data_IF_974709233279
#
_entry.id   IF_974709233279
#
_cell.length_a   1.000
_cell.length_b   1.000
_cell.length_c   1.000
_cell.angle_alpha   90.00
_cell.angle_beta   90.00
_cell.angle_gamma   90.00
#
_symmetry.space_group_name_H-M   'P 1'
#
loop_
_entity.id
_entity.type
_entity.pdbx_description
1 polymer ?
#
# COMPACT_ATOMS: atom_id res chain seq x y z
N UNK A 1 -9.27 1.30 17.43
CA UNK A 1 -10.36 1.25 16.59
C UNK A 1 -9.16 -0.38 15.56
N UNK A 2 -9.57 -0.92 15.78
CA UNK A 2 -9.01 -2.81 14.78
C UNK A 2 -9.02 -1.95 13.60
N UNK A 3 -7.85 -2.02 13.13
CA UNK A 3 -7.69 -1.58 11.55
C UNK A 3 -8.11 -3.26 10.95
N UNK A 4 -9.01 -3.62 10.62
CA UNK A 4 -8.78 -5.36 9.55
C UNK A 4 -7.98 -4.84 8.66
N UNK A 5 -6.77 -5.87 9.06
CA UNK A 5 -5.73 -5.70 8.15
C UNK A 5 -5.95 -6.67 6.88
N UNK A 6 -6.59 -6.56 6.19
CA UNK A 6 -7.33 -6.54 4.64
C UNK A 6 -5.97 -7.24 3.87
N UNK A 7 -5.71 -8.37 3.33
CA UNK A 7 -4.29 -8.84 2.71
C UNK A 7 -4.69 -8.57 1.16
N UNK A 8 -4.06 -8.03 0.03
CA UNK A 8 -4.48 -8.15 -1.08
C UNK A 8 -2.75 -8.56 -1.63
N UNK A 9 -3.71 -10.05 -2.79
CA UNK A 9 -2.22 -10.28 -3.71
C UNK A 9 -1.84 -9.25 -4.46
N UNK A 10 -0.79 -9.34 -4.73
CA UNK A 10 0.24 -8.28 -5.46
C UNK A 10 -0.44 -8.23 -7.18
N UNK A 11 -1.04 -10.05 -7.71
CA UNK A 11 -1.65 -9.76 -8.68
C UNK A 11 -3.14 -9.39 -9.30
N UNK A 12 -3.57 -8.95 -7.87
CA UNK A 12 -5.08 -8.56 -7.60
C UNK A 12 -5.08 -7.15 -7.52
N UNK A 13 -4.06 -6.03 -7.59
CA UNK A 13 -3.55 -4.70 -7.34
C UNK A 13 -4.52 -4.08 -7.70
N UNK A 14 -4.53 -4.52 -9.20
CA UNK A 14 -5.04 -3.66 -10.83
C UNK A 14 -6.85 -3.83 -10.11
N UNK A 15 -7.22 -5.11 -10.66
CA UNK A 15 -8.58 -5.51 -10.29
C UNK A 15 -9.15 -4.64 -9.12
N UNK A 16 -8.69 -4.66 -8.18
CA UNK A 16 -9.17 -4.00 -7.39
C UNK A 16 -8.72 -3.04 -7.11
N UNK A 17 -8.28 -2.09 -7.65
CA UNK A 17 -8.09 -0.35 -7.66
C UNK A 17 -9.28 0.09 -9.00
N UNK A 18 -9.60 -0.81 -9.53
CA UNK A 18 -10.65 -1.04 -10.98
C UNK A 18 -12.39 -0.94 -9.97
N UNK A 19 -12.07 -1.50 -8.83
CA UNK A 19 -13.74 -1.65 -8.44
C UNK A 19 -14.02 -1.23 -7.16
N UNK A 20 -12.72 0.07 -6.81
CA UNK A 20 -12.89 1.10 -6.32
C UNK A 20 -13.51 1.79 -7.03
N UNK A 21 -14.90 2.35 -6.28
CA UNK A 21 -15.74 3.30 -6.62
C UNK A 21 -14.78 4.65 -6.94
N UNK A 22 -15.46 5.72 -7.85
CA UNK A 22 -15.21 7.35 -8.79
C UNK A 22 -15.63 8.05 -7.65
N UNK A 23 -15.07 9.27 -7.16
CA UNK A 23 -13.72 9.54 -7.55
C UNK A 23 -12.42 9.03 -7.01
N UNK A 24 -11.06 9.11 -7.11
CA UNK A 24 -10.07 8.55 -6.62
C UNK A 24 -10.42 8.70 -5.20
N UNK A 25 -10.05 7.00 -4.31
CA UNK A 25 -10.50 7.18 -2.99
C UNK A 25 -8.89 6.60 -2.12
N UNK A 26 -8.64 6.15 -2.96
CA UNK A 26 -6.98 4.89 -1.87
C UNK A 26 -6.12 5.83 -1.82
N UNK A 27 -5.92 5.96 -0.46
CA UNK A 27 -4.62 6.76 -0.89
C UNK A 27 -3.08 5.56 0.02
N UNK A 28 -2.59 5.60 -0.94
CA UNK A 28 -1.15 4.57 -0.63
C UNK A 28 -0.36 4.80 0.71
N UNK A 29 -0.16 4.10 1.55
CA UNK A 29 0.70 4.18 2.40
C UNK A 29 1.83 3.38 2.82
N UNK A 30 3.23 3.73 2.82
CA UNK A 30 4.24 3.44 2.82
C UNK A 30 4.41 3.21 4.58
N UNK A 31 5.14 1.77 4.97
CA UNK A 31 5.44 1.45 6.18
C UNK A 31 6.87 1.30 6.22
N UNK A 32 7.83 2.06 6.35
CA UNK A 32 9.67 1.80 6.62
C UNK A 32 10.09 1.12 7.46
N UNK A 33 10.57 0.22 7.34
CA UNK A 33 11.41 -0.81 8.36
C UNK A 33 12.65 -0.91 8.58
N UNK A 34 13.80 -0.52 9.17
CA UNK A 34 15.14 -0.60 9.51
C UNK A 34 15.23 -2.13 9.23
N UNK A 35 16.01 -2.53 8.07
CA UNK A 35 16.44 -3.99 7.57
C UNK A 35 15.59 -4.87 6.80
N UNK A 36 14.40 -4.30 6.46
CA UNK A 36 13.21 -5.19 5.75
C UNK A 36 12.72 -4.28 4.78
N UNK A 37 13.32 -3.06 4.33
CA UNK A 37 12.30 -2.51 3.62
C UNK A 37 11.22 -1.73 3.74
N UNK A 38 10.27 -1.27 2.65
CA UNK A 38 9.54 -0.62 2.61
C UNK A 38 8.06 -1.57 2.38
N UNK A 39 7.11 -1.74 3.03
CA UNK A 39 5.72 -2.54 2.26
C UNK A 39 4.93 -1.39 1.89
N UNK A 40 4.10 -1.68 1.14
CA UNK A 40 2.97 -1.08 0.53
C UNK A 40 1.36 -1.53 1.23
N UNK A 41 0.27 -0.28 1.55
CA UNK A 41 -0.73 -0.47 1.67
C UNK A 41 -1.64 0.49 0.94
N UNK A 42 -3.22 -0.24 0.70
CA UNK A 42 -4.20 1.27 0.72
C UNK A 42 -4.82 1.32 1.34
N UNK A 43 -5.60 2.52 1.33
CA UNK A 43 -5.88 3.18 2.54
C UNK A 43 -7.17 3.96 1.84
N UNK A 44 -8.28 3.14 2.07
CA UNK A 44 -9.72 4.17 1.70
C UNK A 44 -10.94 3.05 2.71
N UNK A 45 -11.84 4.31 2.42
CA UNK A 45 -12.83 4.22 3.46
C UNK A 45 -12.58 4.14 5.18
N UNK A 46 -11.39 3.78 5.50
CA UNK A 46 -10.97 3.96 6.79
C UNK A 46 -10.83 2.50 7.49
N UNK A 47 -10.20 1.44 5.74
CA UNK A 47 -9.69 0.43 6.19
C UNK A 47 -8.58 0.26 5.81
N UNK A 48 -7.46 -0.16 5.83
CA UNK A 48 -6.11 -0.10 5.26
C UNK A 48 -5.99 -1.54 5.25
N UNK A 49 -5.48 -2.20 3.37
CA UNK A 49 -5.16 -3.19 2.60
C UNK A 49 -3.86 -3.47 2.64
N UNK A 50 -2.79 -4.38 3.24
CA UNK A 50 -1.61 -4.43 2.63
C UNK A 50 -1.63 -5.22 1.33
N UNK A 51 -0.31 -4.62 0.43
CA UNK A 51 -0.43 -5.50 -0.47
C UNK A 51 0.61 -6.76 -0.21
N UNK A 52 0.49 -7.84 -0.47
CA UNK A 52 0.73 -8.63 -0.50
C UNK A 52 1.47 -9.97 -1.44
N UNK A 53 2.43 -11.02 -1.39
CA UNK A 53 2.93 -11.65 -2.40
C UNK A 53 3.07 -12.79 -1.93
N UNK A 54 2.21 -14.06 -2.17
CA UNK A 54 1.96 -15.16 -1.79
C UNK A 54 2.17 -15.29 0.07
N UNK A 55 1.59 -14.31 0.58
CA UNK A 55 0.78 -14.36 1.67
C UNK A 55 1.84 -13.65 2.75
N UNK A 56 2.82 -12.99 2.08
CA UNK A 56 3.75 -12.11 2.82
C UNK A 56 4.00 -10.53 2.50
N UNK A 57 4.21 -9.65 3.47
CA UNK A 57 4.16 -8.15 2.15
C UNK A 57 5.01 -8.37 1.52
N UNK A 58 4.87 -7.13 0.48
CA UNK A 58 5.45 -6.68 -0.69
C UNK A 58 6.56 -5.83 0.06
N UNK A 59 7.78 -6.37 -0.67
CA UNK A 59 9.46 -5.55 0.17
C UNK A 59 9.32 -5.02 -0.82
N UNK A 60 9.69 -3.26 -1.01
CA UNK A 60 9.84 -2.03 -1.73
C UNK A 60 11.25 -1.81 -1.08
N UNK A 61 12.37 -2.19 -2.10
CA UNK A 61 13.59 -0.72 -2.02
C UNK A 61 13.86 0.68 -1.68
N UNK A 62 12.73 1.27 -2.41
CA UNK A 62 12.76 2.98 -2.88
C UNK A 62 11.25 3.10 -3.00
N UNK A 63 11.01 4.72 -2.60
CA UNK A 63 9.56 4.86 -3.07
C UNK A 63 9.36 4.87 -4.56
N UNK A 64 10.27 5.18 -5.15
CA UNK A 64 10.49 5.11 -6.45
C UNK A 64 9.53 3.39 -7.12
N UNK A 65 10.26 2.59 -6.48
CA UNK A 65 9.74 1.28 -6.22
C UNK A 65 7.74 1.19 -6.00
N UNK A 66 7.60 1.50 -5.62
CA UNK A 66 6.31 1.45 -5.07
C UNK A 66 5.35 2.29 -5.93
N UNK A 67 5.53 3.40 -6.60
CA UNK A 67 5.19 4.18 -7.03
C UNK A 67 5.37 3.89 -8.83
N UNK A 68 6.13 2.92 -9.15
CA UNK A 68 6.31 2.20 -10.08
C UNK A 68 5.14 0.91 -10.48
N UNK A 69 4.85 0.50 -9.18
CA UNK A 69 4.03 -0.57 -9.08
C UNK A 69 2.56 -0.49 -8.86
N UNK A 70 2.75 1.69 -8.35
CA UNK A 70 0.97 1.97 -8.45
C UNK A 70 0.86 2.74 -9.92
N UNK A 71 2.03 2.32 -10.88
CA UNK A 71 1.53 3.29 -11.83
C UNK A 71 0.65 2.82 -12.97
N UNK A 72 0.22 3.39 -13.71
CA UNK A 72 -1.51 2.82 -13.83
C UNK A 72 -2.37 2.19 -12.99
N UNK A 73 -1.86 2.64 -11.70
CA UNK A 73 -3.30 1.45 -10.94
C UNK A 73 -4.14 2.75 -11.09
N UNK A 74 -6.28 2.44 -11.42
CA UNK A 74 -6.56 3.02 -11.39
C UNK A 74 -7.24 3.58 -10.16
N UNK A 75 -7.91 4.63 -9.29
CA UNK A 75 -8.73 5.32 -7.94
C UNK A 75 -7.62 5.40 -7.09
N UNK A 76 -6.18 5.32 -7.29
CA UNK A 76 -5.21 5.45 -6.57
C UNK A 76 -4.85 6.89 -6.41
N UNK A 77 -4.80 7.61 -5.55
CA UNK A 77 -4.14 9.07 -5.25
C UNK A 77 -3.02 9.02 -4.75
N UNK A 78 -1.93 8.56 -5.79
CA UNK A 78 -0.50 8.47 -5.62
C UNK A 78 0.10 10.17 -5.53
N UNK A 79 -0.62 11.23 -5.53
CA UNK A 79 -0.30 12.31 -5.29
C UNK A 79 -0.43 12.36 -3.63
N UNK A 80 -1.08 11.86 -3.06
CA UNK A 80 -1.18 12.12 -1.42
C UNK A 80 -0.56 10.62 -0.84
N UNK A 81 0.66 10.01 -0.95
CA UNK A 81 1.13 8.81 -0.72
C UNK A 81 2.06 9.17 0.66
N UNK A 82 1.65 8.36 1.53
CA UNK A 82 1.79 8.23 3.07
C UNK A 82 3.23 7.43 3.34
N UNK A 83 3.93 8.04 3.73
CA UNK A 83 5.20 7.45 4.29
C UNK A 83 5.47 7.36 6.26
N UNK A 84 5.17 6.42 6.61
CA UNK A 84 4.94 6.37 8.07
C UNK A 84 6.46 5.41 8.23
N UNK A 85 7.28 6.28 9.08
CA UNK A 85 8.47 5.89 9.80
C UNK A 85 8.53 5.84 11.09
N UNK A 86 7.39 5.82 12.03
CA UNK A 86 7.69 5.42 13.22
C UNK A 86 7.85 4.27 13.81
N UNK A 87 7.55 3.27 13.12
CA UNK A 87 8.39 1.76 12.84
C UNK A 87 9.78 1.94 12.44
N UNK A 88 10.67 2.44 11.84
CA UNK A 88 11.51 2.58 11.76
C UNK A 88 12.79 2.62 12.82
N UNK A 89 12.59 3.00 13.73
CA UNK A 89 13.73 3.53 15.17
C UNK A 89 13.46 2.51 16.10
N UNK A 90 11.98 1.60 16.02
CA UNK A 90 11.42 0.77 17.53
C UNK A 90 12.31 -0.67 17.50
N UNK A 91 13.31 -0.76 16.78
CA UNK A 91 14.67 -2.07 17.13
C UNK A 91 15.95 -1.40 17.93
#
# INVERSE_FOLDING_TARGET
MDTAIMSLDRQELYSFCDLLPEPIIARPVVTASRGRGLTLALEYQGQRVTLTEGGKPCKFGSVDAVLFELDGAPNVDTARLVIEAANYWQH
#
